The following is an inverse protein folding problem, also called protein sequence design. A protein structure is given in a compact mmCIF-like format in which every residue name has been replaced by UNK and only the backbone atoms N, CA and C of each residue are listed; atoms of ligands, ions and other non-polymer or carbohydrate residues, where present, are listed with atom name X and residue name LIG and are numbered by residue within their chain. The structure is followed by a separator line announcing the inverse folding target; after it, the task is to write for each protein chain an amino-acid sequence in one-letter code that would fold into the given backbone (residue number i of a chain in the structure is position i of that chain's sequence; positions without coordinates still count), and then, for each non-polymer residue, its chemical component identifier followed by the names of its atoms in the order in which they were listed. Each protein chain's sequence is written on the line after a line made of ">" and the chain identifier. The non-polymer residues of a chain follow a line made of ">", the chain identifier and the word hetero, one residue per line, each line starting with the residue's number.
data_IF_002618494794
#
_entry.id   IF_002618494794
#
_cell.length_a   1.000
_cell.length_b   1.000
_cell.length_c   1.000
_cell.angle_alpha   90.00
_cell.angle_beta   90.00
_cell.angle_gamma   90.00
#
_symmetry.space_group_name_H-M   'P 1'
#
loop_
_entity.id
_entity.type
_entity.pdbx_description
1 polymer ?
#
# COMPACT_ATOMS: atom_id res chain seq x y z
N UNK A 1 -35.27 81.01 8.94
CA UNK A 1 -34.49 80.90 9.93
C UNK A 1 -34.68 79.01 10.32
N UNK A 2 -33.32 78.63 10.26
CA UNK A 2 -33.53 76.74 10.34
C UNK A 2 -33.16 77.02 12.05
N UNK A 3 -34.29 76.28 12.79
CA UNK A 3 -33.98 75.82 14.16
C UNK A 3 -32.60 75.50 14.51
N UNK A 4 -32.03 76.13 15.10
CA UNK A 4 -30.56 75.52 16.11
C UNK A 4 -30.78 74.24 16.31
N UNK A 5 -31.70 73.94 17.23
CA UNK A 5 -32.14 72.72 17.83
C UNK A 5 -31.71 71.64 16.28
N UNK A 6 -32.38 71.65 14.89
CA UNK A 6 -32.35 71.07 13.75
C UNK A 6 -30.83 70.65 13.88
N UNK A 7 -30.40 72.00 13.57
CA UNK A 7 -28.47 72.04 12.76
C UNK A 7 -27.96 70.96 14.08
N UNK A 8 -28.07 71.34 15.22
CA UNK A 8 -27.26 70.32 16.09
C UNK A 8 -27.69 68.91 16.08
N UNK A 9 -28.50 68.42 15.53
CA UNK A 9 -29.37 67.18 15.69
C UNK A 9 -28.68 66.24 14.63
N UNK A 10 -28.50 67.46 13.35
CA UNK A 10 -27.97 66.70 11.79
C UNK A 10 -26.39 66.31 12.58
N UNK A 11 -25.47 67.61 13.16
CA UNK A 11 -24.02 67.04 13.53
C UNK A 11 -23.81 66.14 14.08
N UNK A 12 -24.69 65.51 15.32
CA UNK A 12 -25.14 64.55 15.75
C UNK A 12 -25.34 63.54 14.93
N UNK A 13 -25.93 63.27 14.46
CA UNK A 13 -26.03 62.65 13.65
C UNK A 13 -25.18 62.13 12.97
N UNK A 14 -24.19 63.06 12.06
CA UNK A 14 -23.25 63.02 11.14
C UNK A 14 -22.27 62.53 11.83
N UNK A 15 -21.86 63.22 12.83
CA UNK A 15 -20.57 62.65 13.96
C UNK A 15 -21.30 61.10 13.79
N UNK A 16 -22.05 60.71 14.77
CA UNK A 16 -22.49 59.30 15.03
C UNK A 16 -22.31 58.40 13.78
N UNK A 17 -22.66 58.35 13.02
CA UNK A 17 -22.09 58.02 11.47
C UNK A 17 -20.68 57.83 11.18
N UNK A 18 -20.33 58.76 11.51
CA UNK A 18 -18.75 58.90 11.18
C UNK A 18 -17.80 57.89 11.93
N UNK A 19 -18.37 57.72 13.26
CA UNK A 19 -17.92 56.97 13.99
C UNK A 19 -18.32 55.52 14.05
N UNK A 20 -19.42 55.14 13.04
CA UNK A 20 -19.73 54.00 13.39
C UNK A 20 -19.44 53.27 11.82
N UNK A 21 -19.07 54.07 10.77
CA UNK A 21 -17.92 54.06 9.77
C UNK A 21 -16.50 53.79 9.64
N UNK A 22 -16.21 54.54 10.88
CA UNK A 22 -14.82 54.27 11.66
C UNK A 22 -14.85 53.16 12.41
N UNK A 23 -15.55 52.94 13.12
CA UNK A 23 -15.63 51.46 13.73
C UNK A 23 -15.45 50.18 12.25
N UNK A 24 -16.44 50.53 11.64
CA UNK A 24 -16.18 49.27 10.70
C UNK A 24 -15.29 49.41 9.33
N UNK A 25 -14.13 50.51 9.63
CA UNK A 25 -13.50 50.41 8.83
C UNK A 25 -12.23 49.54 9.23
N UNK A 26 -12.53 48.94 10.58
CA UNK A 26 -11.01 48.27 11.26
C UNK A 26 -11.23 46.63 11.54
N UNK A 27 -10.29 46.08 10.12
CA UNK A 27 -11.01 44.29 10.66
C UNK A 27 -9.49 44.07 10.87
N UNK A 28 -9.39 42.52 11.69
CA UNK A 28 -8.37 42.23 11.96
C UNK A 28 -8.11 40.79 11.47
N UNK A 29 -6.79 40.38 10.35
CA UNK A 29 -6.70 39.46 9.65
C UNK A 29 -5.76 38.45 10.57
N UNK A 30 -6.14 37.22 10.70
CA UNK A 30 -5.03 36.25 11.42
C UNK A 30 -3.92 36.57 11.04
N UNK A 31 -3.19 35.38 11.52
CA UNK A 31 -1.63 35.24 11.28
C UNK A 31 -1.98 34.06 10.47
N UNK A 32 -3.18 33.19 9.90
CA UNK A 32 -3.35 32.54 9.30
C UNK A 32 -4.10 32.39 8.39
N UNK A 33 -4.34 33.69 8.22
CA UNK A 33 -5.68 34.16 6.70
C UNK A 33 -4.76 34.91 6.29
N UNK A 34 -4.99 35.56 4.66
CA UNK A 34 -4.89 36.86 3.96
C UNK A 34 -6.02 37.65 3.63
N UNK A 35 -5.88 38.56 3.53
CA UNK A 35 -7.25 39.89 3.17
C UNK A 35 -6.91 39.95 1.89
N UNK A 36 -8.30 39.47 0.93
CA UNK A 36 -8.41 40.30 -0.57
C UNK A 36 -9.47 41.79 -0.26
N UNK A 37 -9.44 42.44 -0.79
CA UNK A 37 -9.81 44.03 -1.14
C UNK A 37 -10.64 43.84 -1.99
N UNK A 38 -12.01 43.63 -2.09
CA UNK A 38 -12.49 44.07 -3.45
C UNK A 38 -13.37 45.64 -3.01
N UNK A 39 -12.92 46.15 -4.36
CA UNK A 39 -12.89 47.60 -4.30
C UNK A 39 -14.23 48.25 -5.74
N UNK A 40 -15.61 48.22 -5.04
CA UNK A 40 -16.49 48.50 -6.21
C UNK A 40 -16.62 47.20 -6.76
N UNK A 41 -16.07 46.02 -6.33
CA UNK A 41 -16.43 44.79 -7.42
C UNK A 41 -14.87 44.51 -8.25
N UNK A 42 -13.69 45.13 -8.11
CA UNK A 42 -12.73 45.09 -8.60
C UNK A 42 -11.69 44.23 -7.45
N UNK A 43 -10.61 43.60 -7.96
CA UNK A 43 -9.57 42.89 -7.24
C UNK A 43 -8.90 44.24 -6.64
N UNK A 44 -8.45 44.76 -5.73
CA UNK A 44 -7.62 45.28 -5.10
C UNK A 44 -5.49 43.84 -6.03
N UNK A 45 -4.40 44.63 -5.84
CA UNK A 45 -3.40 43.88 -6.29
C UNK A 45 -2.79 43.44 -4.77
N UNK A 46 -3.44 44.41 -4.15
CA UNK A 46 -2.57 44.62 -2.24
C UNK A 46 -3.42 43.47 -1.84
N UNK A 47 -2.43 42.57 -1.41
CA UNK A 47 -2.70 41.15 -0.07
C UNK A 47 -2.57 41.81 1.34
N UNK A 48 -3.54 42.19 2.08
CA UNK A 48 -3.41 42.59 3.45
C UNK A 48 -3.24 40.86 4.03
N UNK A 49 -1.66 41.31 4.93
CA UNK A 49 -0.96 40.71 5.75
C UNK A 49 -1.58 40.21 6.89
N UNK A 50 -1.30 39.46 7.77
CA UNK A 50 -1.89 39.38 9.44
C UNK A 50 -1.67 40.75 9.98
N UNK A 51 -3.24 41.34 11.00
CA UNK A 51 -2.80 42.65 11.51
C UNK A 51 -3.98 43.34 11.92
N UNK A 52 -3.78 44.57 12.20
CA UNK A 52 -4.93 45.48 11.69
C UNK A 52 -4.90 46.09 10.62
N UNK A 53 -5.66 45.62 9.57
CA UNK A 53 -6.35 45.95 8.03
C UNK A 53 -6.94 46.94 8.00
N UNK A 54 -7.16 48.32 7.76
CA UNK A 54 -7.65 49.57 7.54
C UNK A 54 -8.55 49.22 6.07
N UNK A 55 -9.54 49.13 5.98
CA UNK A 55 -10.24 49.60 4.97
C UNK A 55 -11.61 50.49 4.87
N UNK A 56 -11.93 51.09 3.75
CA UNK A 56 -13.00 51.76 3.38
C UNK A 56 -14.02 51.62 3.80
N UNK A 57 -14.90 51.84 4.88
CA UNK A 57 -16.27 51.74 5.07
C UNK A 57 -17.28 51.38 3.74
N UNK A 58 -17.17 52.11 2.94
CA UNK A 58 -18.09 52.55 2.10
C UNK A 58 -17.50 51.91 0.50
N UNK A 59 -17.51 50.80 0.29
CA UNK A 59 -17.26 50.51 -1.17
C UNK A 59 -16.31 49.49 -1.37
N UNK A 60 -15.72 49.18 -0.01
CA UNK A 60 -14.38 48.48 -0.06
C UNK A 60 -15.04 47.01 0.88
N UNK A 61 -15.12 45.67 0.10
CA UNK A 61 -15.48 44.26 0.98
C UNK A 61 -14.00 43.68 1.00
N UNK A 62 -13.65 43.03 1.94
CA UNK A 62 -12.55 41.86 2.26
C UNK A 62 -13.39 40.81 2.63
N UNK A 63 -12.62 39.96 1.50
CA UNK A 63 -13.05 38.45 1.80
C UNK A 63 -11.79 37.94 2.13
N UNK A 64 -11.27 37.30 3.70
CA UNK A 64 -10.46 36.54 4.13
C UNK A 64 -10.42 35.09 3.58
N UNK A 65 -9.00 34.69 3.61
CA UNK A 65 -8.96 33.28 2.84
C UNK A 65 -7.59 32.81 3.69
N UNK A 66 -8.09 31.36 3.96
CA UNK A 66 -7.28 30.58 4.76
C UNK A 66 -6.30 29.86 4.15
N UNK A 67 -4.84 30.10 4.72
CA UNK A 67 -3.45 29.76 4.21
C UNK A 67 -2.62 28.80 4.86
N UNK A 68 -3.69 27.74 5.46
CA UNK A 68 -3.30 26.82 6.28
C UNK A 68 -3.46 25.37 5.44
N UNK A 69 -2.69 24.43 5.67
CA UNK A 69 -2.78 23.01 5.14
C UNK A 69 -4.39 23.03 5.05
N UNK A 70 -4.89 22.05 4.08
CA UNK A 70 -6.20 21.68 4.29
C UNK A 70 -5.93 20.45 4.01
N UNK A 71 -6.38 19.46 5.16
CA UNK A 71 -6.91 17.64 3.82
C UNK A 71 -8.14 17.51 3.56
N UNK A 72 -8.19 17.15 2.48
CA UNK A 72 -9.56 17.07 1.83
C UNK A 72 -9.47 15.17 1.83
N UNK A 73 -10.60 14.78 2.01
CA UNK A 73 -11.02 13.64 1.54
C UNK A 73 -11.88 13.37 0.33
N UNK A 74 -11.28 12.54 -0.53
CA UNK A 74 -11.37 12.05 -1.63
C UNK A 74 -12.31 11.31 -1.85
N UNK A 75 -13.69 10.88 -2.41
CA UNK A 75 -14.22 10.01 -1.89
C UNK A 75 -13.69 8.93 -2.87
N UNK A 76 -14.26 7.23 -2.72
CA UNK A 76 -13.63 6.35 -3.16
C UNK A 76 -13.98 6.32 -4.41
N UNK A 77 -13.92 5.86 -5.48
CA UNK A 77 -13.50 6.05 -7.21
C UNK A 77 -13.10 4.32 -7.02
N UNK A 78 -14.39 4.09 -8.00
CA UNK A 78 -14.10 2.96 -8.83
C UNK A 78 -13.44 2.86 -10.33
N UNK A 79 -12.71 1.80 -10.44
CA UNK A 79 -11.69 1.88 -12.12
C UNK A 79 -11.38 0.30 -12.26
N UNK A 80 -11.18 -0.03 -12.94
CA UNK A 80 -10.65 -0.89 -13.97
C UNK A 80 -8.83 -0.94 -13.95
N UNK A 81 -8.09 -1.22 -13.22
CA UNK A 81 -6.84 -1.57 -13.25
C UNK A 81 -6.01 -1.76 -14.55
N UNK A 82 -4.64 -1.18 -15.05
CA UNK A 82 -4.05 -2.03 -16.53
C UNK A 82 -4.42 -3.43 -16.56
N UNK A 83 -4.19 -4.30 -15.37
CA UNK A 83 -4.29 -5.81 -15.39
C UNK A 83 -5.60 -6.20 -15.24
N UNK A 84 -6.62 -5.52 -15.56
CA UNK A 84 -8.09 -5.86 -15.95
C UNK A 84 -8.83 -6.20 -14.44
N UNK A 85 -8.09 -5.54 -13.22
CA UNK A 85 -8.68 -5.65 -12.07
C UNK A 85 -9.69 -4.71 -11.31
N UNK A 86 -10.82 -4.79 -11.15
CA UNK A 86 -11.15 -3.63 -10.54
C UNK A 86 -11.20 -3.51 -8.94
N UNK A 87 -10.87 -2.20 -9.11
CA UNK A 87 -10.83 -1.64 -8.02
C UNK A 87 -11.60 -0.66 -7.54
N UNK A 88 -11.48 -0.24 -6.20
CA UNK A 88 -12.20 0.96 -4.94
C UNK A 88 -10.92 1.48 -4.42
N UNK A 89 -10.61 2.32 -4.60
CA UNK A 89 -9.75 3.46 -4.21
C UNK A 89 -10.10 4.80 -3.76
N UNK A 90 -10.13 5.15 -1.99
CA UNK A 90 -9.97 6.60 -1.70
C UNK A 90 -8.68 6.90 -1.31
N UNK A 91 -8.82 8.27 -1.57
CA UNK A 91 -7.38 9.16 -1.15
C UNK A 91 -7.46 10.15 -0.61
N UNK A 92 -6.49 10.70 0.46
CA UNK A 92 -6.56 12.56 1.28
C UNK A 92 -5.62 13.07 0.54
N UNK A 93 -5.93 14.58 -0.04
CA UNK A 93 -5.07 15.23 -0.95
C UNK A 93 -4.95 16.44 0.63
N UNK A 94 -4.08 16.75 0.78
CA UNK A 94 -3.48 17.45 1.37
C UNK A 94 -3.09 19.00 0.43
N UNK A 95 -3.72 19.84 0.53
CA UNK A 95 -3.42 21.02 -0.13
C UNK A 95 -3.44 22.29 0.81
N UNK A 96 -2.73 23.30 0.12
CA UNK A 96 -2.91 24.97 0.95
C UNK A 96 -2.99 26.23 -0.73
N UNK A 97 -3.81 26.70 -0.08
CA UNK A 97 -3.90 28.29 -0.85
C UNK A 97 -2.19 28.65 -0.94
N UNK A 98 -1.77 29.20 -1.79
CA UNK A 98 -0.75 30.18 -2.03
C UNK A 98 -0.78 31.61 -2.64
N UNK A 99 -1.46 31.71 -3.51
CA UNK A 99 -2.48 32.56 -4.31
C UNK A 99 -3.73 33.07 -3.84
N UNK A 100 -4.13 33.53 -2.73
CA UNK A 100 -5.13 33.97 -2.27
C UNK A 100 -6.44 34.76 -3.82
N UNK A 101 -5.43 35.35 -4.21
CA UNK A 101 -6.17 36.71 -5.41
C UNK A 101 -7.01 35.33 -6.25
N UNK A 102 -5.84 34.31 -7.51
CA UNK A 102 -6.13 33.36 -8.14
C UNK A 102 -7.19 32.64 -7.46
N UNK A 103 -7.35 31.99 -6.33
CA UNK A 103 -8.26 30.99 -5.38
C UNK A 103 -9.20 31.82 -5.49
N UNK A 104 -9.78 32.78 -5.76
CA UNK A 104 -10.82 33.33 -5.79
C UNK A 104 -11.57 33.95 -6.60
N UNK A 105 -10.41 34.58 -7.43
CA UNK A 105 -10.82 35.22 -8.57
C UNK A 105 -11.45 34.10 -10.13
N UNK A 106 -10.48 33.25 -9.82
CA UNK A 106 -10.33 32.12 -11.04
C UNK A 106 -10.84 30.90 -10.73
N UNK A 107 -11.22 31.12 -9.77
CA UNK A 107 -12.34 29.70 -9.21
C UNK A 107 -13.80 29.98 -8.13
N UNK A 108 -14.46 29.79 -8.74
CA UNK A 108 -15.94 29.84 -8.04
C UNK A 108 -15.87 29.13 -6.57
N UNK A 109 -15.22 28.36 -6.64
CA UNK A 109 -15.23 27.03 -5.34
C UNK A 109 -14.21 26.00 -5.66
N UNK A 110 -12.96 26.49 -5.14
CA UNK A 110 -11.76 25.71 -5.06
C UNK A 110 -11.97 24.43 -4.49
N UNK A 111 -12.49 24.20 -3.22
CA UNK A 111 -12.57 23.08 -2.66
C UNK A 111 -13.44 22.20 -3.28
N UNK A 112 -14.52 22.55 -3.99
CA UNK A 112 -15.08 21.89 -5.05
C UNK A 112 -14.42 21.49 -6.27
N UNK A 113 -13.58 22.29 -6.46
CA UNK A 113 -13.08 22.06 -7.96
C UNK A 113 -12.18 21.22 -7.64
N UNK A 114 -11.41 21.24 -6.68
CA UNK A 114 -9.99 20.24 -6.63
C UNK A 114 -10.31 18.65 -6.14
N UNK A 115 -11.86 18.69 -5.23
CA UNK A 115 -12.39 17.46 -4.90
C UNK A 115 -12.44 16.74 -6.66
N UNK A 116 -12.69 17.48 -7.53
CA UNK A 116 -13.61 16.78 -9.38
C UNK A 116 -12.01 16.15 -9.90
N UNK A 117 -10.98 17.58 -9.57
CA UNK A 117 -9.93 17.23 -10.14
C UNK A 117 -8.91 16.19 -9.39
N UNK A 118 -8.97 15.93 -8.54
CA UNK A 118 -8.48 14.92 -7.61
C UNK A 118 -9.22 13.31 -7.91
N UNK A 119 -10.53 13.52 -7.74
CA UNK A 119 -11.30 12.28 -8.43
C UNK A 119 -11.00 11.92 -9.80
N UNK A 120 -11.13 13.01 -10.78
CA UNK A 120 -10.59 12.42 -12.61
C UNK A 120 -9.20 11.75 -12.33
N UNK A 121 -8.19 12.70 -11.87
CA UNK A 121 -6.43 12.42 -11.84
C UNK A 121 -6.87 10.42 -11.24
N UNK A 122 -7.29 10.74 -9.63
CA UNK A 122 -7.56 9.00 -8.91
C UNK A 122 -7.74 8.28 -10.14
N UNK A 123 -8.85 8.40 -11.16
CA UNK A 123 -9.34 7.38 -11.96
C UNK A 123 -8.85 6.93 -12.99
N UNK A 124 -8.15 8.39 -13.68
CA UNK A 124 -6.92 8.01 -14.64
C UNK A 124 -5.79 7.04 -14.17
N UNK A 125 -5.27 7.55 -12.91
CA UNK A 125 -4.06 6.78 -12.04
C UNK A 125 -4.34 5.51 -12.38
N UNK A 126 -5.47 4.91 -11.82
CA UNK A 126 -6.36 3.41 -10.88
C UNK A 126 -5.97 2.80 -12.63
N UNK A 127 -6.42 3.79 -14.17
CA UNK A 127 -6.33 2.57 -14.95
C UNK A 127 -4.85 2.89 -15.62
N UNK A 128 -3.66 3.46 -15.38
CA UNK A 128 -2.89 3.15 -15.93
C UNK A 128 -1.84 3.05 -15.43
N UNK A 129 -2.55 2.03 -13.99
CA UNK A 129 -1.26 1.38 -13.01
C UNK A 129 -1.67 -0.10 -12.63
N UNK A 130 -0.88 -0.98 -12.07
CA UNK A 130 -1.11 -2.20 -12.32
C UNK A 130 -1.80 -2.54 -10.84
N UNK A 131 -2.46 -3.68 -9.91
CA UNK A 131 -3.03 -3.51 -9.11
C UNK A 131 -1.63 -3.54 -7.91
N UNK A 132 -0.76 -4.55 -8.37
CA UNK A 132 0.58 -4.51 -7.44
C UNK A 132 1.00 -3.37 -6.96
N UNK A 133 1.21 -2.12 -8.24
CA UNK A 133 1.91 -0.89 -8.30
C UNK A 133 1.05 -0.19 -6.86
N UNK A 134 -0.46 -0.36 -7.31
CA UNK A 134 -1.28 0.53 -6.54
C UNK A 134 -1.38 -0.18 -4.90
N UNK A 135 -0.93 -1.23 -5.00
CA UNK A 135 -1.02 -1.89 -3.43
C UNK A 135 0.53 -1.77 -2.45
N UNK A 136 2.05 -2.15 -3.38
CA UNK A 136 2.93 -2.21 -3.12
C UNK A 136 4.01 -0.73 -3.09
N UNK A 137 3.88 -0.40 -4.05
CA UNK A 137 4.68 1.16 -4.63
C UNK A 137 3.65 1.87 -4.22
N UNK A 138 2.83 2.20 -3.53
CA UNK A 138 2.24 3.51 -3.06
C UNK A 138 2.80 4.65 -3.47
N UNK A 139 4.14 4.65 -2.50
CA UNK A 139 4.88 6.07 -2.49
C UNK A 139 4.75 6.28 -3.89
N UNK A 140 4.86 6.00 -4.82
CA UNK A 140 5.05 6.14 -6.58
C UNK A 140 3.92 6.72 -7.05
N UNK A 141 2.99 5.94 -6.80
CA UNK A 141 1.69 6.93 -7.46
C UNK A 141 1.13 7.98 -6.77
N UNK A 142 0.98 7.83 -5.13
CA UNK A 142 0.95 9.22 -4.68
C UNK A 142 1.49 10.17 -5.59
N UNK A 143 2.98 10.37 -5.48
CA UNK A 143 3.75 11.37 -6.32
C UNK A 143 3.34 11.43 -7.44
N UNK A 144 3.15 10.81 -8.29
CA UNK A 144 2.81 10.77 -9.65
C UNK A 144 1.26 11.63 -9.48
N UNK A 145 0.32 10.91 -8.59
CA UNK A 145 -0.83 11.80 -8.32
C UNK A 145 -0.93 13.39 -7.66
N UNK A 146 0.19 13.73 -6.82
CA UNK A 146 0.11 14.67 -6.61
C UNK A 146 0.68 15.38 -7.74
N UNK A 147 1.47 14.93 -8.93
CA UNK A 147 1.80 15.83 -9.98
C UNK A 147 0.85 16.29 -10.86
N UNK A 148 -0.09 14.85 -11.33
CA UNK A 148 -0.51 15.33 -11.88
C UNK A 148 -1.91 16.38 -11.45
N UNK A 149 -2.32 16.62 -10.06
CA UNK A 149 -3.21 17.64 -9.80
C UNK A 149 -2.82 18.63 -9.77
N UNK A 150 -1.45 18.72 -9.24
CA UNK A 150 -0.93 20.18 -8.71
C UNK A 150 -0.65 20.99 -10.11
N UNK A 151 0.20 20.70 -11.14
CA UNK A 151 0.23 20.67 -12.52
C UNK A 151 -0.67 21.70 -12.73
N UNK A 152 -2.43 21.28 -13.09
CA UNK A 152 -3.50 22.63 -13.15
C UNK A 152 -4.40 22.95 -12.21
N UNK A 153 -3.60 22.82 -10.94
CA UNK A 153 -4.41 23.77 -9.73
C UNK A 153 -2.95 24.69 -9.45
N UNK A 154 -1.59 24.65 -9.46
CA UNK A 154 -0.34 25.87 -8.84
C UNK A 154 -0.92 27.07 -9.63
N UNK A 155 -0.43 26.83 -10.94
CA UNK A 155 -0.24 28.08 -12.01
C UNK A 155 -1.39 28.66 -12.28
N UNK A 156 -2.79 27.97 -12.39
CA UNK A 156 -4.47 28.98 -12.99
C UNK A 156 -5.12 29.22 -11.55
N UNK A 157 -4.73 28.45 -10.36
CA UNK A 157 -6.20 28.68 -9.05
C UNK A 157 -5.25 28.75 -8.13
N UNK A 158 -3.94 29.15 -8.33
CA UNK A 158 -2.90 29.51 -6.86
C UNK A 158 -3.01 28.55 -5.77
N UNK A 159 -3.16 27.53 -6.02
CA UNK A 159 -3.32 26.03 -4.96
C UNK A 159 -2.44 25.35 -5.36
N UNK A 160 -1.33 24.76 -4.04
CA UNK A 160 -0.76 23.84 -4.31
C UNK A 160 -0.80 22.12 -3.35
N UNK A 161 -0.88 21.32 -4.38
CA UNK A 161 -1.00 20.45 -3.51
C UNK A 161 0.23 19.84 -2.57
N UNK A 162 0.15 19.66 -1.77
CA UNK A 162 1.50 19.52 -0.96
C UNK A 162 2.01 17.92 -0.71
N UNK A 163 0.81 17.30 -0.55
CA UNK A 163 1.03 15.42 -0.83
C UNK A 163 -0.53 15.26 -1.25
N UNK A 164 -0.17 13.42 -1.53
CA UNK A 164 -1.84 12.96 -1.95
C UNK A 164 -1.61 12.10 -1.05
N UNK A 165 -2.30 11.12 -0.50
CA UNK A 165 -1.98 9.64 -0.16
C UNK A 165 -3.18 9.01 -0.11
N UNK A 166 -3.42 7.65 -0.62
CA UNK A 166 -4.16 6.84 -1.24
C UNK A 166 -3.96 5.97 0.54
N UNK A 167 -5.63 6.03 0.65
CA UNK A 167 -5.99 5.88 1.82
C UNK A 167 -6.07 4.18 1.61
N UNK A 168 -6.93 3.92 1.70
CA UNK A 168 -7.60 2.36 0.83
C UNK A 168 -7.68 1.77 -0.51
N UNK A 169 -7.46 0.59 -0.55
CA UNK A 169 -7.53 0.08 -1.93
C UNK A 169 -8.68 -1.14 -1.65
N UNK A 170 -9.57 -1.33 -2.03
CA UNK A 170 -10.80 -2.06 -2.02
C UNK A 170 -10.56 -2.65 -2.96
N UNK A 171 -10.59 -4.43 -3.17
CA UNK A 171 -10.75 -5.15 -3.99
C UNK A 171 -11.86 -6.31 -3.70
N UNK A 172 -12.23 -6.87 -4.96
CA UNK A 172 -13.62 -7.48 -4.38
C UNK A 172 -12.60 -9.24 -4.06
N UNK A 173 -14.24 -9.95 -3.35
CA UNK A 173 -14.19 -10.63 -2.30
C UNK A 173 -13.24 -11.87 -2.98
N UNK A 174 -13.73 -12.33 -4.38
CA UNK A 174 -13.13 -13.70 -5.29
C UNK A 174 -11.68 -13.24 -5.10
N UNK A 175 -10.88 -11.51 -5.68
CA UNK A 175 -9.80 -11.53 -6.00
C UNK A 175 -8.88 -11.54 -5.08
N UNK A 176 -9.28 -11.10 -3.37
CA UNK A 176 -9.18 -11.10 -2.01
C UNK A 176 -8.47 -12.25 -1.76
N UNK A 177 -9.84 -13.56 -2.24
CA UNK A 177 -9.59 -15.13 -1.78
C UNK A 177 -8.27 -15.46 -2.73
N UNK A 178 -8.35 -15.40 -4.02
CA UNK A 178 -7.43 -15.57 -4.92
C UNK A 178 -5.79 -14.99 -4.25
N UNK A 179 -5.70 -13.78 -4.59
CA UNK A 179 -4.20 -13.21 -3.59
C UNK A 179 -3.91 -13.99 -2.08
N UNK A 180 -5.06 -14.02 -1.46
CA UNK A 180 -4.48 -14.48 -0.39
C UNK A 180 -4.21 -16.23 -0.69
N UNK A 181 -4.63 -16.96 -1.05
CA UNK A 181 -3.95 -18.58 -1.86
C UNK A 181 -2.60 -18.38 -2.34
N UNK A 182 -2.42 -17.74 -3.27
CA UNK A 182 -1.22 -17.02 -3.84
C UNK A 182 -0.12 -16.72 -2.70
N UNK A 183 -0.44 -15.81 -1.83
CA UNK A 183 0.57 -15.52 -0.83
C UNK A 183 0.57 -16.72 0.09
N UNK A 184 -0.01 -17.36 0.59
CA UNK A 184 0.25 -18.55 1.37
C UNK A 184 0.73 -18.98 0.66
N UNK A 185 0.83 -19.85 -0.73
CA UNK A 185 1.47 -20.41 -1.91
C UNK A 185 3.26 -20.41 -1.55
N UNK A 186 2.95 -18.83 -2.17
CA UNK A 186 4.69 -18.28 -1.91
C UNK A 186 5.32 -18.57 -0.88
N UNK A 187 4.56 -17.91 0.76
CA UNK A 187 4.89 -17.92 1.98
C UNK A 187 5.30 -19.45 2.17
N UNK A 188 4.85 -20.91 1.92
CA UNK A 188 4.83 -22.19 1.86
C UNK A 188 6.20 -22.05 1.25
N UNK A 189 5.99 -22.25 -0.29
CA UNK A 189 7.03 -22.55 -1.40
C UNK A 189 8.93 -21.44 -0.49
N UNK A 190 8.63 -20.63 0.26
CA UNK A 190 9.43 -19.75 0.73
C UNK A 190 10.03 -20.38 2.05
N UNK A 191 9.01 -20.59 2.60
CA UNK A 191 9.51 -21.72 4.21
C UNK A 191 9.75 -23.26 4.04
N UNK A 192 9.76 -24.03 3.27
CA UNK A 192 10.37 -24.90 2.21
C UNK A 192 11.72 -24.88 1.68
N UNK A 193 12.22 -23.61 1.11
CA UNK A 193 13.31 -23.60 0.96
C UNK A 193 14.63 -23.01 2.35
N UNK A 194 14.01 -22.32 2.91
CA UNK A 194 14.19 -21.97 3.99
C UNK A 194 14.95 -22.96 5.26
N UNK A 195 13.69 -23.89 5.07
CA UNK A 195 13.77 -25.32 5.90
C UNK A 195 15.36 -26.21 5.34
N UNK A 196 15.01 -26.64 3.72
CA UNK A 196 16.02 -27.13 3.21
C UNK A 196 17.13 -26.67 3.60
N UNK A 197 17.42 -25.25 3.44
CA UNK A 197 18.80 -24.36 3.50
C UNK A 197 19.30 -24.83 4.94
N UNK A 198 18.41 -24.52 6.02
CA UNK A 198 18.58 -24.92 7.16
C UNK A 198 18.97 -26.15 7.40
N UNK A 199 18.59 -27.61 6.75
CA UNK A 199 18.84 -28.36 6.87
C UNK A 199 20.32 -29.33 6.52
N UNK A 200 20.35 -28.35 5.45
CA UNK A 200 21.62 -28.51 4.76
C UNK A 200 22.97 -27.88 5.83
N UNK A 201 22.43 -27.07 6.30
CA UNK A 201 23.39 -26.47 7.21
C UNK A 201 23.65 -27.14 8.39
N UNK A 202 22.69 -27.55 9.08
CA UNK A 202 22.83 -28.09 10.08
C UNK A 202 22.98 -29.76 9.74
N UNK A 203 23.31 -30.18 8.70
CA UNK A 203 23.76 -31.66 7.94
C UNK A 203 25.18 -31.30 7.81
N UNK A 204 25.49 -30.25 7.11
CA UNK A 204 27.24 -29.77 7.42
C UNK A 204 27.72 -29.79 8.66
N UNK A 205 27.38 -29.25 9.63
CA UNK A 205 27.61 -29.02 11.02
C UNK A 205 27.76 -30.52 11.47
N UNK A 206 26.63 -31.08 11.57
CA UNK A 206 26.68 -32.83 12.10
C UNK A 206 27.64 -33.48 11.87
N UNK A 207 28.18 -33.79 10.37
CA UNK A 207 28.96 -34.35 9.82
C UNK A 207 30.14 -33.56 10.11
N UNK A 208 30.49 -32.41 10.21
CA UNK A 208 31.68 -31.66 10.91
C UNK A 208 32.10 -31.89 12.41
N UNK A 209 30.94 -31.91 13.29
CA UNK A 209 30.83 -32.58 15.01
C UNK A 209 31.57 -33.82 14.79
N UNK A 210 30.53 -34.66 14.10
CA UNK A 210 30.71 -36.39 13.71
C UNK A 210 32.53 -36.91 13.48
N UNK A 211 32.79 -35.75 12.35
CA UNK A 211 33.92 -35.86 12.34
C UNK A 211 35.16 -35.76 13.50
N UNK A 212 35.27 -35.12 13.84
CA UNK A 212 35.54 -34.62 15.12
C UNK A 212 35.82 -35.71 16.37
N UNK A 213 34.51 -35.98 16.57
CA UNK A 213 34.20 -36.97 17.98
C UNK A 213 34.69 -38.39 17.31
N UNK A 214 34.81 -38.69 16.28
CA UNK A 214 35.46 -39.62 15.50
C UNK A 214 36.96 -39.93 15.59
N UNK A 215 37.73 -38.86 16.04
CA UNK A 215 38.67 -38.66 16.25
C UNK A 215 39.29 -39.25 17.39
N UNK A 216 38.04 -38.65 18.79
CA UNK A 216 38.47 -39.77 20.08
C UNK A 216 37.30 -40.31 20.68
N UNK A 217 37.45 -41.62 20.67
CA UNK A 217 36.42 -42.25 21.17
C UNK A 217 35.64 -42.08 22.46
N UNK A 218 36.50 -41.45 23.56
CA UNK A 218 35.86 -41.03 25.11
C UNK A 218 35.12 -39.75 24.55
N UNK A 219 34.76 -39.06 23.54
CA UNK A 219 33.93 -38.34 23.19
C UNK A 219 32.99 -39.11 22.55
N UNK A 220 32.61 -39.70 21.79
CA UNK A 220 31.18 -40.73 21.50
C UNK A 220 30.79 -41.04 22.93
N UNK A 221 31.76 -41.65 23.73
CA UNK A 221 30.75 -42.61 25.10
C UNK A 221 29.84 -41.12 25.61
N UNK A 222 30.73 -40.15 25.56
CA UNK A 222 30.45 -39.14 26.39
C UNK A 222 28.94 -37.97 25.57
N UNK A 223 29.01 -38.09 24.29
CA UNK A 223 27.89 -37.37 24.07
C UNK A 223 26.19 -38.67 23.78
N UNK A 224 26.88 -39.98 24.09
CA UNK A 224 25.73 -41.19 23.68
C UNK A 224 25.67 -40.81 25.31
N UNK A 225 26.05 -40.66 26.40
CA UNK A 225 25.72 -40.52 27.81
C UNK A 225 24.51 -38.92 28.06
N UNK A 226 25.39 -38.41 27.35
CA UNK A 226 24.21 -37.23 27.24
C UNK A 226 22.97 -36.84 26.71
N UNK A 227 22.93 -37.70 25.58
CA UNK A 227 21.73 -37.98 24.99
C UNK A 227 20.80 -38.97 25.53
N UNK A 228 21.62 -39.81 26.25
CA UNK A 228 20.70 -40.43 27.27
C UNK A 228 20.01 -39.92 28.18
N UNK A 229 20.77 -38.71 29.13
CA UNK A 229 20.41 -38.03 30.00
C UNK A 229 19.51 -36.77 29.39
N UNK A 230 19.34 -36.18 28.32
CA UNK A 230 18.45 -35.61 27.80
C UNK A 230 17.39 -36.67 27.39
N UNK A 231 17.22 -37.32 26.77
CA UNK A 231 16.17 -38.64 26.12
C UNK A 231 15.55 -38.42 27.99
N UNK A 232 16.15 -39.51 28.90
CA UNK A 232 15.54 -39.65 30.10
C UNK A 232 14.57 -38.63 30.81
N UNK A 233 15.36 -37.17 30.61
CA UNK A 233 14.58 -36.18 31.04
C UNK A 233 13.42 -35.45 30.72
N UNK A 234 12.69 -36.21 29.99
CA UNK A 234 11.33 -35.83 29.25
C UNK A 234 10.94 -37.05 30.21
N UNK A 235 9.77 -36.38 30.93
CA UNK A 235 9.12 -37.64 31.45
C UNK A 235 8.06 -38.65 30.94
N UNK A 236 8.70 -40.05 30.30
CA UNK A 236 8.12 -40.91 29.55
C UNK A 236 8.80 -41.81 30.29
N UNK A 237 8.20 -42.53 30.89
CA UNK A 237 8.03 -44.13 31.70
C UNK A 237 8.87 -45.29 30.40
N UNK A 238 8.62 -45.07 29.47
CA UNK A 238 9.02 -45.92 28.05
C UNK A 238 10.22 -45.71 27.42
N UNK A 239 11.73 -46.16 27.66
CA UNK A 239 12.35 -45.55 26.54
C UNK A 239 12.55 -47.09 25.86
N UNK A 240 12.10 -46.29 23.92
CA UNK A 240 11.45 -47.41 22.97
C UNK A 240 13.76 -46.79 22.76
N UNK A 241 14.50 -47.35 22.16
CA UNK A 241 15.47 -47.08 22.12
C UNK A 241 15.69 -47.82 20.84
N UNK A 242 15.79 -47.23 19.22
CA UNK A 242 16.03 -47.56 18.53
C UNK A 242 18.15 -47.80 18.42
N UNK A 243 18.58 -48.95 18.20
CA UNK A 243 19.62 -49.36 18.29
C UNK A 243 20.30 -49.44 16.81
N UNK A 244 20.78 -48.25 16.23
CA UNK A 244 21.46 -48.29 15.57
C UNK A 244 22.43 -49.75 15.08
N UNK A 245 22.33 -50.29 13.77
CA UNK A 245 22.80 -51.39 13.66
C UNK A 245 24.11 -50.97 13.06
N UNK A 246 24.67 -49.83 13.49
CA UNK A 246 26.27 -49.68 13.02
C UNK A 246 27.00 -49.34 14.67
N UNK A 247 25.93 -49.29 16.25
CA UNK A 247 26.41 -50.23 17.17
C UNK A 247 26.41 -51.27 17.36
N UNK A 248 25.88 -52.31 16.71
CA UNK A 248 26.09 -53.80 16.72
C UNK A 248 27.61 -54.13 15.90
N UNK A 249 28.00 -53.38 14.74
CA UNK A 249 28.94 -53.08 14.34
C UNK A 249 30.57 -52.83 15.13
N UNK A 250 30.02 -51.56 16.01
CA UNK A 250 31.20 -51.32 16.84
C UNK A 250 31.48 -52.50 18.00
N UNK A 251 30.45 -52.35 18.37
CA UNK A 251 30.59 -54.19 19.57
C UNK A 251 31.27 -55.35 18.56
N UNK A 252 31.20 -55.49 17.68
CA UNK A 252 31.50 -56.44 16.83
C UNK A 252 32.96 -56.25 16.88
N UNK A 253 33.29 -55.38 16.31
CA UNK A 253 34.72 -54.74 16.32
C UNK A 253 35.59 -54.40 17.64
N UNK A 254 34.68 -54.24 18.74
CA UNK A 254 35.23 -54.91 20.48
C UNK A 254 35.34 -56.21 20.64
N UNK A 255 34.17 -56.95 19.88
CA UNK A 255 34.85 -58.22 20.25
C UNK A 255 36.34 -58.82 19.78
N UNK A 256 37.26 -59.70 20.83
CA UNK A 256 38.26 -60.27 19.94
C UNK A 256 38.23 -61.13 19.29
N UNK A 257 38.33 -60.61 18.01
CA UNK A 257 38.11 -61.72 16.77
C UNK A 257 39.39 -61.56 15.79
N UNK A 258 39.43 -62.73 15.07
CA UNK A 258 40.81 -62.38 14.17
C UNK A 258 40.88 -61.55 13.02
N UNK A 259 42.08 -61.53 12.81
CA UNK A 259 42.14 -60.10 11.60
C UNK A 259 41.84 -60.17 10.59
N UNK A 260 40.77 -59.20 10.37
CA UNK A 260 39.97 -58.83 8.65
C UNK A 260 41.01 -57.68 7.82
N UNK A 261 41.44 -57.58 6.99
CA UNK A 261 42.28 -57.34 6.56
C UNK A 261 41.96 -55.64 6.27
N UNK A 262 43.39 -54.77 6.29
CA UNK A 262 43.20 -53.27 5.93
C UNK A 262 42.82 -52.94 5.22
N UNK A 263 41.80 -52.04 5.24
CA UNK A 263 40.88 -51.35 4.26
C UNK A 263 41.87 -49.85 3.74
N UNK A 264 42.10 -49.66 2.45
CA UNK A 264 42.83 -48.64 1.86
C UNK A 264 42.36 -47.33 2.73
N UNK A 265 43.05 -46.41 2.21
CA UNK A 265 42.87 -44.72 2.66
C UNK A 265 41.80 -44.11 1.46
N UNK A 266 40.76 -44.19 2.29
CA UNK A 266 39.81 -43.38 1.34
C UNK A 266 40.13 -41.96 1.39
N UNK A 267 40.45 -41.46 -0.03
CA UNK A 267 40.63 -40.23 -0.70
C UNK A 267 40.33 -39.02 -0.29
N UNK A 268 40.89 -38.05 -0.26
CA UNK A 268 40.02 -36.62 0.67
C UNK A 268 39.02 -36.07 0.06
N UNK A 269 37.86 -36.36 1.16
CA UNK A 269 36.32 -35.70 0.60
C UNK A 269 36.23 -34.20 0.39
N UNK A 270 37.19 -33.52 0.70
CA UNK A 270 37.14 -32.24 -0.37
C UNK A 270 37.54 -32.26 -1.54
N UNK A 271 37.41 -33.31 -2.67
CA UNK A 271 38.14 -33.13 -3.87
C UNK A 271 36.55 -33.82 -5.02
N UNK A 272 35.85 -34.20 -3.86
CA UNK A 272 34.80 -35.05 -4.46
C UNK A 272 33.39 -33.83 -4.90
N UNK A 273 33.08 -33.19 -3.75
CA UNK A 273 32.35 -32.21 -4.25
C UNK A 273 32.05 -31.33 -5.23
N UNK A 274 33.06 -31.06 -6.10
CA UNK A 274 32.90 -30.33 -7.14
C UNK A 274 32.34 -30.94 -8.40
N UNK A 275 33.18 -31.97 -8.18
CA UNK A 275 33.18 -33.12 -9.14
C UNK A 275 31.70 -33.73 -9.77
N UNK A 276 30.89 -34.19 -8.15
CA UNK A 276 29.93 -34.38 -8.44
C UNK A 276 28.26 -33.50 -8.73
N UNK A 277 28.78 -32.10 -8.43
CA UNK A 277 27.90 -30.94 -8.72
C UNK A 277 28.34 -31.02 -10.07
N UNK A 278 29.46 -31.17 -11.03
CA UNK A 278 29.60 -30.76 -11.86
C UNK A 278 28.69 -32.20 -12.45
N UNK A 279 29.00 -33.29 -12.37
CA UNK A 279 28.94 -34.25 -12.69
C UNK A 279 26.79 -34.33 -13.56
N UNK A 280 26.29 -33.73 -12.03
CA UNK A 280 24.97 -33.49 -11.75
C UNK A 280 24.35 -32.72 -12.56
N UNK A 281 25.30 -31.34 -12.80
CA UNK A 281 24.36 -29.95 -13.74
C UNK A 281 24.74 -30.64 -15.03
N UNK A 282 25.87 -31.41 -15.41
CA UNK A 282 25.68 -31.93 -16.91
C UNK A 282 24.99 -32.88 -17.27
N UNK A 283 24.51 -34.01 -16.28
CA UNK A 283 23.17 -34.54 -16.56
C UNK A 283 21.73 -34.18 -16.61
N UNK A 284 21.34 -33.10 -15.91
CA UNK A 284 20.24 -32.39 -15.62
C UNK A 284 20.11 -31.14 -17.20
N UNK A 285 21.46 -30.84 -17.63
CA UNK A 285 21.77 -30.31 -18.48
C UNK A 285 21.40 -31.29 -20.02
N UNK A 286 21.33 -32.77 -20.16
CA UNK A 286 21.05 -33.74 -21.11
C UNK A 286 19.45 -34.26 -20.74
N UNK A 287 18.54 -34.07 -19.97
CA UNK A 287 17.42 -33.93 -19.87
C UNK A 287 16.82 -33.22 -21.07
N UNK A 288 16.84 -34.18 -22.16
CA UNK A 288 15.88 -33.75 -23.69
C UNK A 288 14.25 -33.56 -23.09
N UNK A 289 13.95 -32.24 -22.49
CA UNK A 289 12.38 -32.23 -22.73
C UNK A 289 11.82 -32.17 -23.60
N UNK A 290 10.97 -33.04 -23.84
CA UNK A 290 10.24 -33.27 -25.61
C UNK A 290 9.64 -31.94 -25.37
N UNK A 291 9.86 -31.39 -26.51
CA UNK A 291 8.61 -30.71 -26.99
C UNK A 291 7.41 -30.48 -27.05
N UNK A 292 6.23 -30.07 -26.69
CA UNK A 292 4.91 -30.49 -26.33
C UNK A 292 4.48 -29.86 -27.30
N UNK A 293 4.63 -30.68 -28.39
CA UNK A 293 3.65 -30.49 -29.83
C UNK A 293 2.35 -30.03 -29.47
N UNK A 294 2.04 -28.81 -29.67
CA UNK A 294 0.58 -28.13 -29.49
C UNK A 294 -0.55 -28.73 -30.26
N UNK A 295 -0.45 -30.12 -31.02
CA UNK A 295 -1.71 -31.04 -31.19
C UNK A 295 -2.28 -31.96 -30.20
N UNK A 296 -1.54 -32.20 -29.30
CA UNK A 296 -2.50 -32.87 -27.84
C UNK A 296 -3.42 -31.78 -26.95
N UNK A 297 -3.53 -30.76 -27.48
CA UNK A 297 -5.17 -30.23 -26.75
C UNK A 297 -6.61 -30.67 -27.83
N UNK A 298 -7.00 -31.50 -26.73
CA UNK A 298 -8.81 -31.34 -27.16
C UNK A 298 -9.43 -29.92 -27.82
N UNK A 299 -9.91 -30.13 -29.04
CA UNK A 299 -10.91 -29.10 -28.82
C UNK A 299 -11.88 -29.47 -28.19
N UNK A 300 -11.90 -27.62 -27.63
CA UNK A 300 -12.56 -27.21 -26.69
C UNK A 300 -14.11 -27.83 -27.60
N UNK A 301 -15.36 -28.41 -26.76
CA UNK A 301 -16.36 -28.30 -27.56
C UNK A 301 -17.10 -26.84 -26.95
N UNK A 302 -17.37 -26.71 -28.59
CA UNK A 302 -18.44 -25.97 -28.98
C UNK A 302 -19.79 -25.78 -28.42
N UNK A 303 -19.76 -24.76 -27.43
CA UNK A 303 -21.06 -24.70 -26.79
C UNK A 303 -22.05 -24.34 -27.87
N UNK A 304 -23.15 -25.21 -28.70
CA UNK A 304 -23.87 -25.11 -29.25
C UNK A 304 -24.83 -23.96 -28.65
N UNK A 305 -25.12 -22.90 -29.44
CA UNK A 305 -26.21 -21.48 -29.08
C UNK A 305 -27.74 -22.59 -28.51
N UNK A 306 -27.50 -22.87 -28.12
CA UNK A 306 -29.36 -24.26 -27.52
C UNK A 306 -29.92 -22.75 -26.73
N UNK A 307 -31.00 -22.36 -27.36
CA UNK A 307 -32.50 -22.23 -26.70
C UNK A 307 -32.64 -20.96 -25.97
N UNK A 308 -32.67 -19.92 -26.19
CA UNK A 308 -33.37 -18.20 -25.61
C UNK A 308 -35.35 -18.83 -24.96
N UNK A 309 -35.69 -19.43 -23.91
CA UNK A 309 -36.77 -19.13 -23.71
C UNK A 309 -37.65 -18.05 -23.68
N UNK A 310 -38.40 -17.51 -24.65
CA UNK A 310 -39.43 -16.57 -24.77
C UNK A 310 -39.73 -16.01 -23.02
N UNK A 311 -39.55 -14.76 -23.01
CA UNK A 311 -39.68 -13.76 -22.31
C UNK A 311 -40.72 -12.18 -22.53
N UNK A 312 -41.67 -13.16 -23.11
CA UNK A 312 -42.41 -11.69 -23.39
C UNK A 312 -44.10 -12.18 -22.19
N UNK A 313 -44.31 -11.40 -21.99
CA UNK A 313 -45.78 -11.11 -21.12
C UNK A 313 -45.11 -11.09 -19.61
N UNK A 314 -44.78 -10.51 -18.99
CA UNK A 314 -45.09 -9.51 -17.60
C UNK A 314 -45.83 -8.54 -17.63
N UNK A 315 -47.03 -8.52 -17.82
CA UNK A 315 -47.67 -7.29 -17.63
C UNK A 315 -47.34 -6.26 -16.07
N UNK A 316 -46.79 -4.82 -16.82
CA UNK A 316 -46.79 -4.08 -15.58
C UNK A 316 -48.13 -3.52 -14.43
N UNK A 317 -47.99 -3.85 -13.51
CA UNK A 317 -49.17 -3.54 -12.45
C UNK A 317 -49.49 -2.14 -12.03
N UNK A 318 -50.34 -1.53 -12.48
CA UNK A 318 -51.11 -0.11 -12.59
C UNK A 318 -50.26 0.75 -11.29
N UNK A 319 -49.48 1.58 -11.14
CA UNK A 319 -48.77 2.68 -10.56
C UNK A 319 -49.97 3.84 -10.71
N UNK A 320 -51.31 3.78 -10.55
CA UNK A 320 -52.35 5.05 -10.54
C UNK A 320 -53.35 4.88 -9.58
N UNK A 321 -53.01 5.06 -7.84
CA UNK A 321 -54.23 5.47 -6.72
C UNK A 321 -53.06 5.19 -5.50
N UNK A 322 -52.55 6.48 -5.44
CA UNK A 322 -52.37 6.77 -3.73
C UNK A 322 -51.46 8.44 -3.96
N UNK A 323 -52.31 9.25 -4.55
CA UNK A 323 -52.11 10.67 -4.02
C UNK A 323 -53.63 11.46 -3.62
N UNK A 324 -53.87 11.28 -2.46
CA UNK A 324 -55.16 11.76 -1.74
C UNK A 324 -55.80 10.96 -0.57
N UNK A 325 -54.83 11.30 0.62
CA UNK A 325 -54.71 11.50 1.83
C UNK A 325 -54.11 11.89 2.84
#
# INVERSE_FOLDING_TARGET
>A
MIPVGVVVAVIVIVALLGLIAAARSFRVVQQYEKGIIYRFGRVLPEIRGPGLALIRPVGDRMQKVNMQIVAMAVPAQEGITRDNVSVRVDAVVYFRVVDPIKATVNVQNYMFAISQQAQTSLRSIIGQSEMDQLLAERETVNRELRRIIDEPTEGPWGIRVERVEIKDVSLPDAMKRSMSRQAEAERERRARIITADGEYQASKRLAAAANVMARDPAALQLRLLQTVVEVAGERNSTLVMPVPVELLRFFEKMAPGPAAPEAEPVADLDDLGDAEVAAAEAAISNVHVPELTESAIPPVPEVTEAVAPELSQVTAPDMAAKEQA
#
